data_IF_589688167744
#
_entry.id   IF_589688167744
#
_cell.length_a   1.000
_cell.length_b   1.000
_cell.length_c   1.000
_cell.angle_alpha   90.00
_cell.angle_beta   90.00
_cell.angle_gamma   90.00
#
_symmetry.space_group_name_H-M   'P 1'
#
loop_
_entity.id
_entity.type
_entity.pdbx_description
1 polymer ?
#
# COMPACT_ATOMS: atom_id res chain seq x y z
N UNK A 1 -12.09 -3.17 -0.91
CA UNK A 1 -12.90 -2.28 -0.24
C UNK A 1 -11.46 -1.04 0.17
N UNK A 2 -11.86 0.38 0.03
CA UNK A 2 -11.17 1.43 0.01
C UNK A 2 -9.87 1.35 1.43
N UNK A 3 -8.74 1.83 1.10
CA UNK A 3 -7.71 1.64 1.94
C UNK A 3 -8.17 2.96 3.16
N UNK A 4 -8.03 2.26 4.45
CA UNK A 4 -8.19 2.32 6.08
C UNK A 4 -7.11 2.84 6.78
N UNK A 5 -6.00 2.29 6.63
CA UNK A 5 -5.01 2.60 7.27
C UNK A 5 -3.74 2.64 6.53
N UNK A 6 -3.07 3.52 6.83
CA UNK A 6 -1.24 3.55 5.78
C UNK A 6 -0.80 3.74 6.81
N UNK A 7 0.16 2.93 6.83
CA UNK A 7 1.71 2.75 7.82
C UNK A 7 2.87 3.33 7.03
N UNK A 8 3.25 4.73 7.17
CA UNK A 8 4.14 5.04 6.57
C UNK A 8 5.80 4.46 6.76
N UNK A 9 5.95 3.91 8.07
CA UNK A 9 7.21 2.94 8.05
C UNK A 9 8.16 2.17 7.35
N UNK A 10 9.39 2.72 7.32
CA UNK A 10 9.86 2.25 5.84
C UNK A 10 10.51 0.68 6.20
N UNK A 11 11.18 -0.23 5.32
CA UNK A 11 11.88 -1.26 5.72
C UNK A 11 12.69 -1.19 7.00
N UNK A 12 12.73 -2.44 7.71
CA UNK A 12 12.90 -2.36 8.99
C UNK A 12 12.77 -1.28 10.02
N UNK A 13 11.73 -0.88 10.01
CA UNK A 13 11.29 0.16 10.83
C UNK A 13 10.29 -1.09 11.98
N UNK A 14 10.21 -1.91 11.90
CA UNK A 14 9.07 -2.86 12.56
C UNK A 14 7.89 -3.40 11.79
N UNK A 15 7.84 -3.12 10.35
CA UNK A 15 6.59 -3.00 9.37
C UNK A 15 5.97 -4.34 9.39
N UNK A 16 6.85 -5.79 9.63
CA UNK A 16 6.38 -6.72 9.89
C UNK A 16 5.04 -7.15 11.53
N UNK A 17 5.95 -6.58 12.33
CA UNK A 17 5.16 -6.44 13.41
C UNK A 17 3.97 -5.56 13.20
N UNK A 18 4.24 -4.26 12.65
CA UNK A 18 3.19 -3.58 12.24
C UNK A 18 1.84 -4.67 11.72
N UNK A 19 2.07 -4.99 10.58
CA UNK A 19 1.53 -5.75 9.69
C UNK A 19 0.58 -6.89 10.73
N UNK A 20 1.33 -7.79 11.28
CA UNK A 20 0.56 -9.02 12.26
C UNK A 20 -0.16 -7.81 13.32
N UNK A 21 0.22 -6.68 14.33
CA UNK A 21 -0.55 -6.11 14.97
C UNK A 21 -1.94 -5.25 14.10
N UNK A 22 -2.23 -5.17 12.84
CA UNK A 22 -3.52 -4.87 11.93
C UNK A 22 -4.20 -6.37 11.16
N UNK A 23 -3.35 -7.26 11.19
CA UNK A 23 -4.47 -8.39 10.57
C UNK A 23 -4.98 -9.06 12.49
N UNK A 24 -4.28 -8.50 13.97
CA UNK A 24 -5.09 -8.86 14.93
C UNK A 24 -6.24 -8.10 15.19
N UNK A 25 -5.72 -7.16 14.68
CA UNK A 25 -7.32 -6.07 14.60
C UNK A 25 -8.41 -6.30 13.93
N UNK A 26 -8.09 -7.26 12.67
CA UNK A 26 -9.33 -7.54 11.89
C UNK A 26 -9.05 -6.83 10.58
N UNK A 27 -7.81 -6.01 10.46
CA UNK A 27 -7.73 -5.95 9.08
C UNK A 27 -6.93 -6.87 8.05
N UNK A 28 -8.14 -8.32 7.84
CA UNK A 28 -7.66 -9.45 7.00
C UNK A 28 -6.30 -9.32 5.62
N UNK A 29 -6.39 -8.54 5.35
CA UNK A 29 -5.32 -7.96 3.78
C UNK A 29 -4.32 -6.96 3.76
N UNK A 30 -3.47 -6.82 4.77
CA UNK A 30 -2.42 -5.92 5.14
C UNK A 30 -1.45 -5.96 3.58
N UNK A 31 -1.02 -4.97 2.74
CA UNK A 31 -0.37 -5.02 1.87
C UNK A 31 1.52 -4.87 2.48
N UNK A 32 1.78 -5.68 1.87
CA UNK A 32 3.13 -5.98 2.96
C UNK A 32 4.11 -6.31 1.81
N UNK A 33 5.11 -5.97 1.31
CA UNK A 33 6.38 -6.63 0.39
C UNK A 33 7.70 -7.64 0.77
N UNK A 34 6.66 -8.68 1.38
CA UNK A 34 7.93 -9.50 1.44
C UNK A 34 8.13 -10.38 -0.08
N UNK A 35 9.90 -10.21 -0.50
CA UNK A 35 10.01 -10.51 -2.11
C UNK A 35 9.76 -11.73 -1.83
N UNK A 36 9.86 -12.55 -0.57
CA UNK A 36 9.68 -14.44 -0.82
C UNK A 36 8.15 -14.95 -0.88
N UNK A 37 7.54 -13.55 -0.84
CA UNK A 37 5.72 -14.42 -0.60
C UNK A 37 5.08 -13.62 -1.28
N UNK A 38 5.60 -12.73 -2.12
CA UNK A 38 4.26 -11.84 -2.71
C UNK A 38 4.08 -12.56 -4.27
N UNK A 39 2.93 -11.65 -4.32
CA UNK A 39 2.09 -12.20 -5.70
C UNK A 39 2.74 -11.62 -6.74
N UNK A 40 3.50 -12.53 -7.71
CA UNK A 40 3.64 -11.75 -8.63
C UNK A 40 3.12 -10.84 -9.53
N UNK A 41 1.69 -11.24 -9.14
CA UNK A 41 0.66 -9.64 -10.08
C UNK A 41 1.11 -8.57 -9.12
N UNK A 42 0.90 -8.33 -7.92
CA UNK A 42 1.45 -7.18 -7.04
C UNK A 42 2.93 -6.65 -7.31
N UNK A 43 3.77 -7.92 -7.58
CA UNK A 43 4.90 -7.23 -8.03
C UNK A 43 5.13 -6.33 -9.01
N UNK A 44 4.36 -7.12 -10.12
CA UNK A 44 4.46 -6.47 -11.64
C UNK A 44 3.52 -4.78 -11.64
N UNK A 45 2.67 -4.62 -10.73
CA UNK A 45 1.94 -3.61 -10.83
C UNK A 45 2.88 -2.85 -10.14
N UNK A 46 3.44 -3.09 -8.91
CA UNK A 46 4.35 -2.12 -8.09
C UNK A 46 5.62 -1.62 -9.16
N UNK A 47 6.26 -2.65 -9.47
CA UNK A 47 7.27 -2.29 -10.91
C UNK A 47 6.80 -1.08 -11.91
N UNK A 48 5.61 -1.14 -12.65
CA UNK A 48 4.89 -0.41 -13.40
C UNK A 48 4.57 0.90 -12.54
N UNK A 49 4.46 1.61 -11.58
CA UNK A 49 4.14 2.31 -10.42
C UNK A 49 5.47 3.06 -10.77
N UNK A 50 6.67 2.24 -10.34
CA UNK A 50 8.06 2.60 -10.20
C UNK A 50 8.67 3.24 -11.32
N UNK A 51 8.68 2.30 -12.47
CA UNK A 51 8.67 2.56 -13.80
C UNK A 51 8.83 4.31 -14.57
N UNK A 52 7.52 4.54 -13.84
CA UNK A 52 7.00 5.78 -14.71
C UNK A 52 6.88 6.66 -13.60
N UNK A 53 7.42 6.61 -12.78
CA UNK A 53 6.97 7.79 -11.47
C UNK A 53 7.79 8.97 -11.69
N UNK A 54 9.16 8.39 -12.52
CA UNK A 54 9.23 10.10 -13.12
C UNK A 54 8.84 10.74 -14.14
N UNK A 55 8.19 9.90 -15.02
CA UNK A 55 7.41 10.83 -15.78
C UNK A 55 5.77 10.86 -15.63
N UNK A 56 5.49 10.22 -14.84
CA UNK A 56 4.06 10.02 -14.61
C UNK A 56 3.93 10.22 -13.22
N UNK A 57 3.08 11.63 -12.63
CA UNK A 57 2.55 11.42 -11.46
C UNK A 57 1.18 10.87 -11.88
N UNK A 58 0.60 9.80 -10.35
CA UNK A 58 -0.67 9.49 -10.60
C UNK A 58 -1.46 10.42 -9.43
N UNK A 59 -2.34 10.56 -9.99
CA UNK A 59 -3.75 11.40 -9.54
C UNK A 59 -4.26 10.78 -8.34
N UNK A 60 -5.31 10.88 -7.45
CA UNK A 60 -5.89 10.18 -6.79
C UNK A 60 -6.94 9.24 -7.58
N UNK A 61 -7.50 9.91 -8.71
CA UNK A 61 -8.10 8.46 -9.29
C UNK A 61 -7.05 7.33 -9.44
N UNK A 62 -5.93 7.31 -10.10
CA UNK A 62 -5.13 6.49 -10.58
C UNK A 62 -5.03 5.59 -8.91
N UNK A 63 -4.76 6.29 -7.85
CA UNK A 63 -4.20 5.34 -6.94
C UNK A 63 -5.70 4.63 -6.27
N UNK A 64 -6.69 5.29 -6.62
CA UNK A 64 -7.76 4.61 -5.92
C UNK A 64 -8.32 3.20 -7.03
N UNK A 65 -7.77 3.67 -8.37
CA UNK A 65 -8.12 2.48 -9.20
C UNK A 65 -6.85 1.04 -9.05
N UNK A 66 -6.38 1.31 -8.19
CA UNK A 66 -5.15 0.24 -8.15
C UNK A 66 -5.65 -0.07 -6.95
N UNK A 67 -5.84 0.69 -5.73
CA UNK A 67 -6.14 -0.07 -4.79
C UNK A 67 -7.79 -1.10 -4.78
N UNK A 68 -9.24 0.08 -5.67
CA UNK A 68 -10.44 -0.51 -5.47
C UNK A 68 -10.32 -0.98 -6.65
N UNK A 69 -10.07 -1.23 -7.34
CA UNK A 69 -10.70 -2.47 -8.63
C UNK A 69 -9.43 -3.29 -8.45
N UNK A 70 -8.34 -2.87 -8.63
CA UNK A 70 -6.70 -3.96 -8.60
C UNK A 70 -6.40 -4.87 -7.89
N UNK A 71 -6.57 -4.16 -6.73
CA UNK A 71 -6.25 -5.14 -5.56
C UNK A 71 -7.18 -4.71 -4.61
N UNK A 72 -8.32 -4.87 -4.93
CA UNK A 72 -9.68 -4.58 -3.78
C UNK A 72 -9.74 -5.17 -2.71
N UNK A 73 -8.75 -6.10 -2.03
CA UNK A 73 -9.08 -6.98 -0.69
C UNK A 73 -8.38 -6.13 0.26
N UNK A 74 -7.12 -5.46 0.06
CA UNK A 74 -6.19 -4.74 0.82
C UNK A 74 -6.70 -3.35 1.24
N UNK A 75 -6.65 -3.84 2.28
CA UNK A 75 -7.65 -1.89 3.53
C UNK A 75 -6.46 -1.70 3.84
N UNK A 76 -5.09 -2.04 4.36
CA UNK A 76 -4.01 -1.09 4.61
C UNK A 76 -2.62 -1.81 4.59
N UNK A 77 -1.87 -0.71 4.17
CA UNK A 77 -0.68 -1.28 4.30
C UNK A 77 0.37 -0.57 4.54
N UNK A 78 1.75 -1.59 4.26
CA UNK A 78 2.87 -0.97 5.35
C UNK A 78 4.26 -1.32 4.39
N UNK A 79 5.36 -0.73 4.91
CA UNK A 79 6.84 -1.18 4.30
C UNK A 79 6.66 -0.67 3.06
N UNK A 80 8.02 -0.26 1.99
CA UNK A 80 8.18 -0.38 0.92
C UNK A 80 7.29 -1.18 -0.04
N UNK A 81 7.19 -0.97 -1.23
CA UNK A 81 6.75 0.08 -2.09
C UNK A 81 5.33 0.82 -1.29
N UNK A 82 4.14 0.42 -0.95
CA UNK A 82 3.28 1.30 -0.47
C UNK A 82 3.64 2.51 0.39
N UNK A 83 4.53 2.17 1.79
CA UNK A 83 5.31 3.57 2.47
C UNK A 83 5.89 4.26 2.14
N UNK A 84 6.55 3.88 0.39
CA UNK A 84 7.51 5.08 -0.65
C UNK A 84 6.02 5.85 -1.52
N UNK A 85 5.10 5.91 -1.16
CA UNK A 85 3.69 6.77 -1.61
C UNK A 85 3.01 6.93 -0.59
N UNK A 86 2.70 7.11 0.70
CA UNK A 86 2.07 7.06 1.57
C UNK A 86 1.31 9.12 1.79
N UNK A 87 2.29 9.54 1.19
CA UNK A 87 1.61 10.87 1.09
C UNK A 87 0.36 10.91 -0.15
N UNK A 88 0.90 10.56 -1.52
CA UNK A 88 0.03 10.54 -2.69
C UNK A 88 -1.29 9.54 -2.10
N UNK A 89 -1.24 8.23 -1.60
CA UNK A 89 -2.07 7.69 -0.73
C UNK A 89 -3.13 8.13 -0.09
N UNK A 90 -2.38 8.65 0.87
CA UNK A 90 -3.22 10.00 2.37
C UNK A 90 -4.28 11.01 1.06
N UNK A 91 -3.47 11.51 0.43
CA UNK A 91 -4.44 11.94 -0.80
C UNK A 91 -5.99 12.14 -1.52
N UNK A 92 -5.42 10.29 -2.15
CA UNK A 92 -6.17 9.67 -2.57
C UNK A 92 -7.68 9.15 -1.53
N UNK A 93 -7.30 8.84 -0.56
CA UNK A 93 -7.91 8.51 1.04
C UNK A 93 -7.81 9.53 1.80
N UNK A 94 -8.53 10.08 2.18
CA UNK A 94 -8.73 11.70 2.85
C UNK A 94 -9.06 10.92 4.21
N UNK A 95 -9.89 9.77 4.10
CA UNK A 95 -10.36 9.20 5.27
C UNK A 95 -9.51 8.37 6.29
N UNK A 96 -8.37 7.84 5.48
CA UNK A 96 -7.50 6.58 5.97
C UNK A 96 -6.99 7.46 7.12
N UNK A 97 -6.30 6.77 8.35
CA UNK A 97 -5.65 7.16 9.63
C UNK A 97 -3.77 6.52 8.72
N UNK A 98 -2.85 7.90 9.21
CA UNK A 98 -1.85 7.68 8.65
C UNK A 98 -0.90 7.34 9.83
N UNK A 99 -0.17 6.50 10.04
CA UNK A 99 0.68 6.13 11.57
C UNK A 99 2.27 6.25 10.89
#
# INVERSE_FOLDING_TARGET
MPIEVIVAGLPRTGTTSMRMALEQLGFVKVMHMNPDTADPQVIAAWREVYANHFEKTWTSQDWRDFFDKRFPEYVAGVNSPFADFAVEIAQAYPNAKVH
#
